data_IF_376857347919
#
_entry.id   IF_376857347919
#
_cell.length_a   1.000
_cell.length_b   1.000
_cell.length_c   1.000
_cell.angle_alpha   90.00
_cell.angle_beta   90.00
_cell.angle_gamma   90.00
#
_symmetry.space_group_name_H-M   'P 1'
#
loop_
_entity.id
_entity.type
_entity.pdbx_description
1 polymer ?
#
# COMPACT_ATOMS: atom_id res chain seq x y z
N UNK A 1 -4.01 25.70 48.13
CA UNK A 1 -5.48 24.85 47.42
C UNK A 1 -5.31 24.08 46.51
N UNK A 2 -5.94 22.56 46.51
CA UNK A 2 -5.56 21.28 46.04
C UNK A 2 -6.50 21.50 45.33
N UNK A 3 -6.54 21.45 43.77
CA UNK A 3 -7.55 21.24 42.41
C UNK A 3 -6.76 20.11 41.59
N UNK A 4 -6.90 19.21 41.89
CA UNK A 4 -7.62 17.83 41.62
C UNK A 4 -7.24 17.44 40.26
N UNK A 5 -6.55 16.34 39.74
CA UNK A 5 -6.38 15.49 38.55
C UNK A 5 -8.00 15.40 38.15
N UNK A 6 -7.53 15.19 36.83
CA UNK A 6 -8.23 14.14 36.00
C UNK A 6 -7.70 13.78 35.38
N UNK A 7 -7.20 12.21 36.05
CA UNK A 7 -8.59 11.49 35.29
C UNK A 7 -8.20 10.47 34.26
N UNK A 8 -7.30 9.84 33.93
CA UNK A 8 -6.66 8.81 32.77
C UNK A 8 -7.83 8.18 32.85
N UNK A 9 -8.94 8.12 32.26
CA UNK A 9 -9.85 7.34 31.91
C UNK A 9 -8.97 6.56 30.49
N UNK A 10 -8.66 5.93 30.40
CA UNK A 10 -8.47 5.13 29.41
C UNK A 10 -9.37 3.87 29.69
N UNK A 11 -10.46 4.52 28.53
CA UNK A 11 -11.56 3.39 28.72
C UNK A 11 -11.25 2.05 27.62
N UNK A 12 -10.61 0.82 27.99
CA UNK A 12 -10.07 -0.57 27.59
C UNK A 12 -11.14 -0.84 26.34
N UNK A 13 -12.37 -0.18 26.06
CA UNK A 13 -13.56 -0.73 25.50
C UNK A 13 -13.46 -0.12 24.44
N UNK A 14 -12.66 -0.23 23.35
CA UNK A 14 -12.89 0.87 22.23
C UNK A 14 -13.76 -0.14 21.08
N UNK A 15 -15.27 -0.10 21.29
CA UNK A 15 -16.51 -0.66 20.34
C UNK A 15 -15.65 -0.46 18.60
N UNK A 16 -15.22 -2.12 18.49
CA UNK A 16 -14.45 -1.53 17.08
C UNK A 16 -15.80 -1.39 16.03
N UNK A 17 -15.93 -0.75 15.75
CA UNK A 17 -16.92 -0.05 14.47
C UNK A 17 -16.12 -0.19 13.13
N UNK A 18 -17.12 -0.83 11.70
CA UNK A 18 -16.34 -1.45 11.06
C UNK A 18 -16.26 0.16 9.64
N UNK A 19 -15.66 0.27 9.36
CA UNK A 19 -15.59 1.65 8.14
C UNK A 19 -16.57 1.89 7.44
N UNK A 20 -16.95 0.35 6.94
CA UNK A 20 -18.28 0.39 6.39
C UNK A 20 -19.22 0.56 6.76
N UNK A 21 -19.67 0.57 8.27
CA UNK A 21 -20.62 0.87 8.84
C UNK A 21 -20.77 2.67 9.21
N UNK A 22 -19.73 3.04 9.21
CA UNK A 22 -18.91 4.21 9.14
C UNK A 22 -19.51 5.55 8.45
N UNK A 23 -19.41 4.65 7.28
CA UNK A 23 -20.22 5.27 5.97
C UNK A 23 -21.34 5.74 5.47
N UNK A 24 -21.91 4.52 6.37
CA UNK A 24 -23.26 4.40 6.72
C UNK A 24 -24.26 5.65 7.86
N UNK A 25 -23.48 5.87 8.18
CA UNK A 25 -23.52 6.68 10.00
C UNK A 25 -23.64 8.45 9.14
N UNK A 26 -23.69 8.78 7.85
CA UNK A 26 -23.45 9.88 7.57
C UNK A 26 -22.78 11.03 7.87
N UNK A 27 -21.46 10.20 8.95
CA UNK A 27 -20.77 12.13 9.11
C UNK A 27 -19.85 12.42 8.26
N UNK A 28 -20.31 13.79 8.75
CA UNK A 28 -19.53 15.08 8.14
C UNK A 28 -18.12 15.06 8.33
N UNK A 29 -17.43 14.35 9.19
CA UNK A 29 -16.22 14.53 9.50
C UNK A 29 -15.30 12.84 9.45
N UNK A 30 -14.18 12.30 9.40
CA UNK A 30 -13.56 11.66 9.85
C UNK A 30 -12.94 11.58 11.49
N UNK A 31 -13.48 10.39 11.87
CA UNK A 31 -13.39 10.36 13.33
C UNK A 31 -11.93 10.46 13.38
N UNK A 32 -11.02 11.47 14.63
CA UNK A 32 -9.99 11.52 14.76
C UNK A 32 -9.17 10.19 14.97
N UNK A 33 -9.50 9.07 15.07
CA UNK A 33 -8.23 8.03 15.46
C UNK A 33 -7.94 7.52 13.91
N UNK A 34 -8.60 8.34 12.81
CA UNK A 34 -8.09 7.65 11.34
C UNK A 34 -7.22 8.81 10.54
N UNK A 35 -7.49 9.70 11.62
CA UNK A 35 -6.43 10.90 10.91
C UNK A 35 -5.19 10.84 10.99
N UNK A 36 -4.15 10.95 10.07
CA UNK A 36 -2.84 10.78 10.81
C UNK A 36 -1.98 11.86 10.96
N UNK A 37 -0.81 11.99 12.04
CA UNK A 37 -0.38 13.34 12.50
C UNK A 37 -0.17 13.85 11.39
N UNK A 38 0.41 15.07 11.30
CA UNK A 38 0.56 16.05 10.35
C UNK A 38 1.82 15.48 9.43
N UNK A 39 2.89 15.09 9.93
CA UNK A 39 4.15 14.21 9.67
C UNK A 39 4.14 13.69 9.17
N UNK A 40 2.50 12.23 9.20
CA UNK A 40 2.87 11.03 7.97
C UNK A 40 1.59 11.38 7.07
N UNK A 41 1.36 12.53 6.89
CA UNK A 41 -0.03 12.94 6.13
C UNK A 41 0.75 12.70 4.17
N UNK A 42 0.58 12.13 3.22
CA UNK A 42 0.93 12.53 2.16
C UNK A 42 0.62 14.13 1.93
N UNK A 43 2.01 14.70 1.14
CA UNK A 43 1.89 16.15 1.55
C UNK A 43 1.03 16.62 -0.14
N UNK A 44 0.15 15.56 -0.39
CA UNK A 44 -0.71 15.87 -1.90
C UNK A 44 -0.09 15.93 -3.01
N UNK A 45 1.59 15.90 -2.83
CA UNK A 45 2.46 15.59 -4.14
C UNK A 45 2.35 14.26 -4.70
N UNK A 46 2.02 14.58 -6.27
CA UNK A 46 1.81 13.34 -7.09
C UNK A 46 3.27 12.45 -7.00
N UNK A 47 3.54 11.24 -5.96
CA UNK A 47 4.44 10.42 -6.40
C UNK A 47 4.52 10.13 -7.89
N UNK A 48 5.30 10.78 -8.24
CA UNK A 48 5.34 9.66 -9.87
C UNK A 48 6.26 8.72 -9.34
N UNK A 49 6.10 7.96 -8.82
CA UNK A 49 6.75 6.76 -8.81
C UNK A 49 6.10 5.53 -10.49
N UNK A 50 7.09 6.14 -10.93
CA UNK A 50 7.06 5.62 -12.48
C UNK A 50 7.53 4.03 -11.91
N UNK A 51 7.00 3.29 -11.54
CA UNK A 51 7.06 1.63 -11.15
C UNK A 51 7.31 1.00 -12.38
N UNK A 52 8.50 -0.08 -12.36
CA UNK A 52 8.67 -0.85 -13.95
C UNK A 52 7.16 -1.47 -14.49
N UNK A 53 7.17 -1.31 -15.53
CA UNK A 53 6.19 -2.35 -16.08
C UNK A 53 6.84 -3.58 -16.94
N UNK A 54 6.24 -4.92 -16.72
CA UNK A 54 6.77 -5.83 -17.09
C UNK A 54 5.83 -6.49 -17.64
N UNK A 55 5.90 -7.00 -19.28
CA UNK A 55 4.93 -7.23 -20.21
C UNK A 55 5.43 -8.72 -19.96
N UNK A 56 4.59 -9.74 -19.53
CA UNK A 56 4.68 -11.19 -19.31
C UNK A 56 4.07 -12.30 -20.54
N UNK A 57 3.85 -11.32 -21.71
CA UNK A 57 2.75 -11.84 -22.47
C UNK A 57 3.46 -12.54 -23.51
N UNK A 58 4.81 -12.37 -23.31
CA UNK A 58 6.14 -13.43 -24.49
C UNK A 58 6.94 -14.35 -23.16
N UNK A 59 6.44 -14.48 -21.64
CA UNK A 59 7.35 -15.25 -21.40
C UNK A 59 7.38 -17.03 -21.55
N UNK A 60 6.57 -17.25 -22.47
CA UNK A 60 6.62 -18.60 -22.87
C UNK A 60 7.51 -18.85 -23.65
N UNK A 61 8.06 -17.57 -24.87
CA UNK A 61 8.41 -17.78 -25.77
C UNK A 61 10.24 -18.06 -25.55
N UNK A 62 10.58 -19.17 -26.02
CA UNK A 62 12.16 -19.54 -25.74
C UNK A 62 12.99 -18.45 -26.11
N UNK A 63 12.85 -17.71 -26.60
CA UNK A 63 13.98 -16.34 -27.69
C UNK A 63 13.89 -15.23 -26.20
N UNK A 64 12.74 -14.96 -26.45
CA UNK A 64 12.52 -13.34 -25.34
C UNK A 64 12.00 -14.22 -23.78
N UNK A 65 12.24 -15.10 -23.17
CA UNK A 65 11.96 -15.66 -21.33
C UNK A 65 13.14 -14.89 -21.16
N UNK A 66 14.71 -15.03 -21.55
CA UNK A 66 15.62 -14.80 -20.62
C UNK A 66 15.88 -12.88 -20.48
N UNK A 67 15.11 -12.33 -21.45
CA UNK A 67 15.42 -10.82 -21.44
C UNK A 67 13.78 -10.24 -20.34
N UNK A 68 12.80 -11.00 -20.49
CA UNK A 68 11.85 -10.94 -19.42
C UNK A 68 11.90 -11.15 -17.67
N UNK A 69 12.87 -12.51 -17.84
CA UNK A 69 13.40 -12.86 -16.48
C UNK A 69 14.24 -11.90 -15.85
N UNK A 70 15.29 -11.28 -16.75
CA UNK A 70 16.29 -10.16 -16.28
C UNK A 70 15.60 -8.74 -16.10
N UNK A 71 14.30 -8.68 -16.57
CA UNK A 71 13.45 -7.50 -16.36
C UNK A 71 12.57 -7.30 -15.13
N UNK A 72 11.98 -8.51 -14.60
CA UNK A 72 11.80 -8.55 -13.40
C UNK A 72 12.84 -8.94 -12.04
N UNK A 73 13.92 -9.40 -12.46
CA UNK A 73 15.52 -8.98 -11.45
C UNK A 73 15.58 -8.18 -10.86
N UNK A 74 15.99 -7.08 -12.30
CA UNK A 74 16.14 -5.68 -11.89
C UNK A 74 15.08 -5.10 -11.43
N UNK A 75 13.49 -4.87 -11.63
CA UNK A 75 12.54 -4.50 -11.28
C UNK A 75 13.11 -4.90 -9.71
N UNK A 76 12.65 -5.89 -9.22
CA UNK A 76 12.60 -6.72 -7.82
C UNK A 76 14.10 -5.99 -7.34
N UNK A 77 15.30 -6.13 -7.69
CA UNK A 77 16.21 -5.21 -6.99
C UNK A 77 16.50 -4.16 -6.82
N UNK A 78 15.33 -3.24 -7.40
CA UNK A 78 15.87 -1.37 -7.87
C UNK A 78 14.62 -1.27 -6.59
N UNK A 79 13.27 -1.74 -7.05
CA UNK A 79 12.15 -1.24 -6.56
C UNK A 79 11.37 -2.03 -5.69
N UNK A 80 11.57 -4.03 -5.46
CA UNK A 80 11.02 -4.58 -4.77
C UNK A 80 9.58 -4.78 -5.23
N UNK A 81 9.31 -4.04 -6.21
CA UNK A 81 7.48 -4.24 -6.62
C UNK A 81 7.75 -3.52 -8.01
N UNK A 82 6.99 -4.44 -9.28
CA UNK A 82 6.35 -4.10 -10.20
C UNK A 82 5.12 -4.47 -10.92
N UNK A 83 4.64 -3.63 -12.02
CA UNK A 83 3.23 -3.73 -12.61
C UNK A 83 3.29 -4.55 -13.70
N UNK A 84 2.69 -5.70 -13.62
CA UNK A 84 2.48 -6.63 -14.66
C UNK A 84 1.42 -6.36 -15.89
N UNK A 85 1.85 -6.42 -17.10
CA UNK A 85 0.61 -6.38 -18.23
C UNK A 85 1.06 -7.57 -18.34
N UNK A 86 -0.74 -8.07 -18.33
CA UNK A 86 -1.24 -9.47 -19.05
C UNK A 86 -2.17 -8.98 -19.74
N UNK A 87 -2.78 -9.40 -21.11
CA UNK A 87 -3.53 -8.79 -21.63
C UNK A 87 -5.41 -9.17 -20.70
N UNK A 88 -5.14 -7.25 -20.99
CA UNK A 88 -6.51 -6.89 -20.14
C UNK A 88 -6.48 -7.03 -18.49
N UNK A 89 -5.42 -6.90 -17.86
CA UNK A 89 -5.69 -6.50 -16.23
C UNK A 89 -4.13 -6.06 -15.70
N UNK A 90 -3.54 -4.80 -14.99
CA UNK A 90 -2.52 -4.64 -15.04
C UNK A 90 -2.88 -5.12 -13.56
N UNK A 91 -1.93 -5.94 -12.85
CA UNK A 91 -1.72 -6.13 -11.40
C UNK A 91 0.09 -5.76 -10.75
N UNK A 92 -0.32 -4.75 -9.64
CA UNK A 92 0.89 -4.62 -8.84
C UNK A 92 1.44 -5.91 -8.33
N UNK A 93 2.44 -6.92 -8.68
CA UNK A 93 3.42 -7.84 -8.00
C UNK A 93 4.28 -6.98 -7.07
N UNK A 94 4.42 -7.73 -6.26
CA UNK A 94 4.84 -8.09 -4.73
C UNK A 94 5.64 -9.33 -5.31
N UNK A 95 7.50 -9.67 -5.23
CA UNK A 95 8.37 -10.50 -4.93
C UNK A 95 9.14 -10.17 -3.60
N UNK A 96 9.40 -11.20 -2.78
CA UNK A 96 10.48 -10.92 -1.76
C UNK A 96 11.70 -11.46 -2.07
N UNK A 97 12.54 -10.83 -1.70
CA UNK A 97 14.31 -11.26 -2.20
C UNK A 97 14.51 -12.47 -2.18
N UNK A 98 14.14 -13.37 -1.20
CA UNK A 98 14.36 -14.79 -1.00
C UNK A 98 13.59 -16.24 -2.44
N UNK A 99 13.13 -15.06 -3.40
CA UNK A 99 12.96 -16.05 -4.27
C UNK A 99 13.29 -15.96 -5.60
N UNK A 100 14.31 -14.94 -5.51
CA UNK A 100 15.62 -15.00 -6.65
C UNK A 100 16.89 -15.30 -7.10
N UNK A 101 16.47 -16.51 -6.43
CA UNK A 101 17.50 -17.61 -6.71
C UNK A 101 17.00 -19.00 -7.63
#
# INVERSE_FOLDING_TARGET
MVGKMIGSSASPNGSFTSAMTLTKEELTCVPKRYILPPSLRPNGAEYNTCLPIVDLSYLQHPLVRPQIIQEVHLACKKFGFFQVLLVMHCRVVSMSPATAY
#
